data_IF_421021848123
#
_entry.id   IF_421021848123
#
_cell.length_a   1.000
_cell.length_b   1.000
_cell.length_c   1.000
_cell.angle_alpha   90.00
_cell.angle_beta   90.00
_cell.angle_gamma   90.00
#
_symmetry.space_group_name_H-M   'P 1'
#
loop_
_entity.id
_entity.type
_entity.pdbx_description
1 polymer ?
#
# COMPACT_ATOMS: atom_id res chain seq x y z
N UNK A 1 15.08 4.22 -20.43
CA UNK A 1 15.28 3.44 -19.46
C UNK A 1 14.48 4.30 -18.28
N UNK A 2 13.91 3.00 -17.47
CA UNK A 2 12.68 4.24 -16.80
C UNK A 2 13.61 4.18 -15.19
N UNK A 3 13.60 4.97 -14.74
CA UNK A 3 14.44 5.21 -13.37
C UNK A 3 14.36 3.92 -12.30
N UNK A 4 15.03 3.57 -11.69
CA UNK A 4 14.81 2.61 -10.89
C UNK A 4 13.82 2.88 -9.68
N UNK A 5 13.95 3.82 -9.04
CA UNK A 5 13.06 4.28 -7.97
C UNK A 5 11.78 4.77 -8.39
N UNK A 6 11.62 4.98 -9.77
CA UNK A 6 10.36 4.96 -10.47
C UNK A 6 9.56 3.59 -10.56
N UNK A 7 10.28 3.20 -11.19
CA UNK A 7 9.68 1.77 -10.97
C UNK A 7 9.67 1.00 -9.73
N UNK A 8 10.03 1.40 -8.59
CA UNK A 8 9.94 0.92 -7.17
C UNK A 8 8.48 1.51 -7.11
N UNK A 9 7.84 2.94 -7.08
CA UNK A 9 7.25 3.26 -6.85
C UNK A 9 5.59 2.75 -7.62
N UNK A 10 5.70 2.87 -8.58
CA UNK A 10 4.99 2.07 -9.25
C UNK A 10 4.80 0.68 -9.07
N UNK A 11 5.72 -0.23 -8.88
CA UNK A 11 5.30 -1.54 -8.04
C UNK A 11 4.77 -1.79 -7.01
N UNK A 12 4.89 -0.34 -6.37
CA UNK A 12 4.31 -0.42 -5.06
C UNK A 12 3.24 0.09 -4.93
N UNK A 13 2.62 0.80 -6.08
CA UNK A 13 1.20 1.59 -6.25
C UNK A 13 0.57 -0.10 -6.62
N UNK A 14 0.87 -0.34 -7.43
CA UNK A 14 0.14 -1.30 -8.32
C UNK A 14 -0.06 -2.84 -6.89
N UNK A 15 1.12 -2.90 -6.49
CA UNK A 15 0.80 -4.27 -5.06
C UNK A 15 -0.18 -3.44 -4.10
N UNK A 16 -0.15 -2.10 -4.01
CA UNK A 16 -0.84 -1.90 -2.83
C UNK A 16 -2.81 -2.01 -3.38
N UNK A 17 -2.32 -1.20 -4.93
CA UNK A 17 -3.89 -1.25 -5.06
C UNK A 17 -4.59 -2.93 -5.56
N UNK A 18 -3.64 -3.68 -5.84
CA UNK A 18 -4.29 -5.27 -5.81
C UNK A 18 -4.70 -5.68 -4.22
N UNK A 19 -3.82 -4.82 -3.19
CA UNK A 19 -4.33 -5.46 -1.96
C UNK A 19 -5.40 -4.85 -1.66
N UNK A 20 -5.90 -3.60 -1.98
CA UNK A 20 -6.85 -2.95 -1.23
C UNK A 20 -8.32 -3.58 -2.08
N UNK A 21 -8.14 -4.22 -3.54
CA UNK A 21 -9.26 -4.85 -3.82
C UNK A 21 -9.65 -6.15 -3.23
N UNK A 22 -8.59 -6.90 -2.74
CA UNK A 22 -8.51 -8.20 -2.33
C UNK A 22 -9.16 -8.14 -1.36
N UNK A 23 -8.59 -6.80 -0.15
CA UNK A 23 -9.12 -6.84 1.13
C UNK A 23 -10.46 -6.36 1.13
N UNK A 24 -11.24 -5.78 -0.33
CA UNK A 24 -12.76 -5.65 -0.33
C UNK A 24 -13.58 -6.73 -0.02
N UNK A 25 -12.64 -7.84 -0.77
CA UNK A 25 -13.65 -9.12 -0.66
C UNK A 25 -13.42 -10.02 0.11
N UNK A 26 -12.11 -9.94 0.54
CA UNK A 26 -11.72 -11.29 1.35
C UNK A 26 -10.90 -10.48 2.83
N UNK A 27 -12.43 -10.44 3.85
CA UNK A 27 -11.76 -10.09 5.28
C UNK A 27 -10.46 -10.96 5.92
N UNK A 28 -9.01 -11.04 5.48
CA UNK A 28 -8.36 -11.83 6.53
C UNK A 28 -7.10 -11.09 6.89
N UNK A 29 -6.35 -11.72 7.61
CA UNK A 29 -5.46 -11.02 8.20
C UNK A 29 -3.76 -11.55 7.05
N UNK A 30 -4.20 -12.72 7.13
CA UNK A 30 -2.96 -13.57 6.23
C UNK A 30 -2.84 -12.50 4.84
N UNK A 31 -3.98 -11.88 3.80
CA UNK A 31 -4.23 -10.71 3.21
C UNK A 31 -3.03 -9.87 2.92
N UNK A 32 -3.04 -9.39 4.25
CA UNK A 32 -2.22 -8.28 4.78
C UNK A 32 -1.02 -8.96 5.04
N UNK A 33 -0.91 -9.68 5.43
CA UNK A 33 0.71 -10.14 6.09
C UNK A 33 1.21 -10.73 4.61
N UNK A 34 0.69 -11.03 3.35
CA UNK A 34 1.37 -11.75 2.64
C UNK A 34 1.67 -10.03 1.41
N UNK A 35 0.86 -9.07 1.78
CA UNK A 35 1.40 -8.18 0.94
C UNK A 35 2.36 -7.30 1.83
N UNK A 36 2.24 -7.26 2.97
CA UNK A 36 3.69 -6.88 3.64
C UNK A 36 4.80 -7.36 3.21
N UNK A 37 5.17 -8.68 3.15
CA UNK A 37 5.84 -10.01 2.48
C UNK A 37 6.27 -9.09 1.02
N UNK A 38 5.19 -9.19 0.06
CA UNK A 38 5.34 -8.84 -1.05
C UNK A 38 6.03 -7.29 -1.10
N UNK A 39 5.45 -6.86 -0.37
CA UNK A 39 6.63 -5.59 -0.65
C UNK A 39 7.48 -5.55 -0.10
N UNK A 40 8.19 -6.02 1.20
CA UNK A 40 9.61 -6.34 1.84
C UNK A 40 10.34 -6.89 0.88
N UNK A 41 10.36 -7.84 -0.04
CA UNK A 41 10.96 -8.70 -0.53
C UNK A 41 11.30 -7.43 -2.30
N UNK A 42 10.35 -7.10 -2.54
CA UNK A 42 10.13 -6.72 -3.83
C UNK A 42 10.97 -5.21 -3.63
N UNK A 43 10.46 -4.61 -2.57
CA UNK A 43 11.69 -3.18 -2.37
C UNK A 43 12.80 -3.61 -1.96
N UNK A 44 13.35 -4.40 -1.18
CA UNK A 44 14.70 -5.12 -0.91
C UNK A 44 15.35 -4.94 -2.19
N UNK A 45 15.34 -6.22 -3.24
CA UNK A 45 15.76 -6.30 -4.69
C UNK A 45 16.12 -5.39 -5.08
N UNK A 46 15.17 -4.06 -5.54
CA UNK A 46 14.99 -3.07 -6.16
C UNK A 46 16.19 -2.09 -6.08
N UNK A 47 15.84 -2.15 -4.02
CA UNK A 47 17.18 -1.62 -3.79
C UNK A 47 18.36 -2.04 -3.85
N UNK A 48 18.84 -3.46 -3.87
CA UNK A 48 20.18 -4.02 -4.72
C UNK A 48 20.51 -3.26 -5.72
N UNK A 49 19.66 -3.30 -6.64
CA UNK A 49 19.49 -3.25 -7.98
C UNK A 49 20.12 -1.34 -8.36
N UNK A 50 19.49 -0.50 -7.25
CA UNK A 50 19.35 0.53 -6.84
C UNK A 50 21.10 1.41 -6.13
N UNK A 51 21.79 0.22 -5.05
CA UNK A 51 22.84 0.06 -4.84
C UNK A 51 24.22 0.16 -6.11
N UNK A 52 23.57 -1.00 -6.79
CA UNK A 52 24.26 -0.83 -8.08
C UNK A 52 24.55 -0.14 -9.37
N UNK A 53 23.28 0.84 -9.05
CA UNK A 53 23.29 2.27 -10.29
C UNK A 53 24.15 2.95 -9.90
N UNK A 54 23.85 3.33 -8.21
CA UNK A 54 24.61 4.64 -7.63
C UNK A 54 26.17 4.33 -7.26
N UNK A 55 26.76 3.09 -6.91
CA UNK A 55 27.43 3.11 -6.20
C UNK A 55 28.73 1.74 -7.58
N UNK A 56 28.28 1.85 -8.44
CA UNK A 56 28.79 0.35 -9.77
C UNK A 56 28.88 -0.75 -9.07
N UNK A 57 28.13 -1.61 -8.11
CA UNK A 57 28.49 -2.71 -7.29
C UNK A 57 27.40 -3.01 -6.35
N UNK A 58 26.84 -3.83 -5.98
CA UNK A 58 25.61 -3.97 -5.27
C UNK A 58 25.95 -4.56 -3.56
N UNK A 59 25.38 -3.78 -3.19
CA UNK A 59 25.59 -3.59 -1.18
C UNK A 59 24.50 -3.97 -0.68
N UNK A 60 24.66 -5.33 -0.55
CA UNK A 60 22.81 -6.14 0.03
C UNK A 60 22.77 -5.47 1.57
N UNK A 61 24.02 -5.13 2.44
CA UNK A 61 23.45 -4.90 3.83
C UNK A 61 22.78 -3.79 3.85
N UNK A 62 23.42 -2.70 3.05
CA UNK A 62 22.75 -1.13 2.71
C UNK A 62 21.59 -1.51 2.42
N UNK A 63 20.93 -1.66 1.39
CA UNK A 63 19.76 -2.31 1.05
C UNK A 63 19.07 -2.88 1.45
N UNK A 64 19.51 -4.03 2.76
CA UNK A 64 18.45 -4.25 3.71
C UNK A 64 17.83 -3.24 4.58
N UNK A 65 19.16 -2.61 5.04
CA UNK A 65 18.68 -1.13 6.51
C UNK A 65 18.01 -0.58 5.87
N UNK A 66 17.90 0.10 4.40
CA UNK A 66 17.28 1.03 3.71
C UNK A 66 16.39 0.40 3.55
N UNK A 67 16.03 -0.51 3.68
CA UNK A 67 14.40 -1.35 2.72
C UNK A 67 13.61 -1.64 4.71
N UNK A 68 14.05 -2.14 5.69
CA UNK A 68 13.94 -2.79 6.65
C UNK A 68 13.34 -1.96 7.55
N UNK A 69 14.13 -0.90 7.52
CA UNK A 69 14.04 0.06 9.07
C UNK A 69 12.67 1.40 8.72
N UNK A 70 12.87 2.02 7.50
CA UNK A 70 11.49 2.61 6.94
C UNK A 70 10.28 1.94 6.81
N UNK A 71 10.52 0.69 6.18
CA UNK A 71 9.31 -0.05 5.75
C UNK A 71 8.73 -0.25 6.91
N UNK A 72 9.50 -0.74 8.40
CA UNK A 72 8.82 -1.16 9.26
C UNK A 72 8.74 -0.67 10.40
N UNK A 73 8.94 1.10 10.38
CA UNK A 73 8.75 1.97 11.70
C UNK A 73 7.61 2.52 10.92
N UNK A 74 7.63 3.56 9.51
CA UNK A 74 6.41 4.33 8.96
C UNK A 74 5.20 3.28 8.96
N UNK A 75 5.20 2.17 8.04
CA UNK A 75 3.95 1.39 7.39
C UNK A 75 3.56 0.31 8.36
N UNK A 76 4.60 -0.27 9.24
CA UNK A 76 4.31 -0.49 10.71
C UNK A 76 3.50 0.02 11.46
N UNK A 77 4.15 1.17 12.09
CA UNK A 77 3.28 1.96 12.83
C UNK A 77 1.93 2.44 12.35
N UNK A 78 2.15 3.00 11.11
CA UNK A 78 0.65 3.56 10.40
C UNK A 78 -0.51 2.32 11.10
N UNK A 79 -0.09 1.21 10.56
CA UNK A 79 -0.98 0.16 10.73
C UNK A 79 -1.21 -0.29 12.08
N UNK A 80 -0.12 -0.06 13.23
CA UNK A 80 -0.57 -0.34 14.47
C UNK A 80 -1.63 0.86 14.74
N UNK A 81 -1.31 2.07 14.45
CA UNK A 81 -2.58 3.55 13.84
C UNK A 81 -3.74 3.14 14.07
N UNK A 82 -3.93 2.59 12.86
CA UNK A 82 -5.44 2.12 12.34
C UNK A 82 -5.98 1.30 13.18
N UNK A 83 -5.25 0.29 13.80
CA UNK A 83 -5.80 -0.65 14.46
C UNK A 83 -6.36 -0.22 15.67
N UNK A 84 -5.56 0.37 16.53
CA UNK A 84 -5.95 1.16 17.96
C UNK A 84 -6.44 2.67 17.52
N UNK A 85 -6.55 3.39 16.59
CA UNK A 85 -7.56 4.59 16.36
C UNK A 85 -8.12 4.26 15.18
N UNK A 86 -9.30 3.55 14.58
CA UNK A 86 -10.32 3.96 13.52
C UNK A 86 -10.21 5.18 12.82
N UNK A 87 -10.23 5.94 14.18
CA UNK A 87 -10.91 7.60 13.56
C UNK A 87 -9.67 8.30 12.30
N UNK A 88 -8.15 7.25 12.76
CA UNK A 88 -7.41 8.30 12.12
C UNK A 88 -7.13 8.18 10.84
N UNK A 89 -8.20 7.04 9.67
CA UNK A 89 -8.51 7.14 8.53
C UNK A 89 -9.61 8.02 8.14
N UNK A 90 -10.35 8.80 8.94
CA UNK A 90 -11.53 9.75 8.66
C UNK A 90 -10.59 10.82 7.94
N UNK A 91 -10.37 11.26 7.78
CA UNK A 91 -9.56 12.67 6.85
C UNK A 91 -9.55 12.22 5.33
N UNK A 92 -9.10 11.17 4.58
CA UNK A 92 -8.97 10.21 3.63
C UNK A 92 -10.44 9.68 3.43
N UNK A 93 -11.30 9.00 4.28
CA UNK A 93 -12.60 8.36 4.72
C UNK A 93 -13.15 9.05 3.74
N UNK A 94 -13.34 10.51 4.47
CA UNK A 94 -14.81 11.67 4.32
C UNK A 94 -14.15 12.34 3.17
N UNK A 95 -13.45 11.93 2.31
CA UNK A 95 -12.87 12.87 1.54
C UNK A 95 -12.69 11.85 0.04
N UNK A 96 -11.80 11.37 -0.02
CA UNK A 96 -11.30 10.31 -0.88
C UNK A 96 -12.72 9.01 -0.98
N UNK A 97 -12.36 8.62 0.18
CA UNK A 97 -13.42 7.52 0.49
C UNK A 97 -14.69 7.68 0.22
N UNK A 98 -15.31 8.35 0.71
CA UNK A 98 -16.30 9.23 0.46
C UNK A 98 -16.96 9.41 -0.83
N UNK A 99 -16.15 10.05 -1.59
CA UNK A 99 -16.32 10.09 -3.04
C UNK A 99 -16.37 8.96 -3.91
N UNK A 100 -15.43 8.23 -3.61
CA UNK A 100 -15.78 6.37 -4.06
C UNK A 100 -17.18 6.17 -3.95
N UNK A 101 -17.52 5.96 -2.19
CA UNK A 101 -18.67 5.62 -1.93
C UNK A 101 -19.62 6.31 -2.41
N UNK A 102 -19.90 7.84 -3.11
CA UNK A 102 -20.81 8.34 -3.65
C UNK A 102 -20.72 7.98 -5.02
N UNK A 103 -19.88 7.24 -6.13
CA UNK A 103 -20.11 6.66 -7.51
C UNK A 103 -20.25 5.52 -6.91
N UNK A 104 -20.70 4.88 -5.83
CA UNK A 104 -21.03 3.50 -5.65
C UNK A 104 -22.57 3.80 -4.98
N UNK A 105 -23.34 4.97 -5.43
CA UNK A 105 -24.56 5.13 -4.51
C UNK A 105 -24.69 5.09 -3.12
N UNK A 106 -24.13 5.37 -2.13
CA UNK A 106 -24.00 5.44 -0.73
C UNK A 106 -24.57 6.23 -0.63
N UNK A 107 -24.97 7.79 -1.21
CA UNK A 107 -26.69 8.61 -0.86
C UNK A 107 -27.62 7.83 -1.08
N UNK A 108 -27.73 7.48 -2.25
CA UNK A 108 -29.52 6.38 -2.60
C UNK A 108 -29.26 4.89 -1.39
N UNK A 109 -28.38 4.20 -1.09
CA UNK A 109 -28.46 3.24 -0.47
C UNK A 109 -28.81 4.13 1.36
N UNK A 110 -28.12 4.64 1.90
CA UNK A 110 -28.50 5.29 3.07
C UNK A 110 -29.85 6.13 2.68
N UNK A 111 -30.07 7.00 2.45
CA UNK A 111 -31.36 7.22 2.07
C UNK A 111 -32.67 6.26 1.97
N UNK A 112 -32.63 5.15 1.37
CA UNK A 112 -33.13 4.04 1.27
C UNK A 112 -33.71 3.24 2.68
N UNK A 113 -32.66 3.61 3.33
CA UNK A 113 -33.11 3.28 5.25
C UNK A 113 -33.72 4.05 6.02
N UNK A 114 -33.49 5.52 5.66
CA UNK A 114 -34.29 6.49 6.22
C UNK A 114 -36.07 6.19 6.25
N UNK A 115 -36.91 6.79 6.91
CA UNK A 115 -38.04 7.05 6.86
C UNK A 115 -38.47 8.10 5.63
N UNK A 116 -39.33 7.56 5.07
CA UNK A 116 -39.75 8.74 4.00
C UNK A 116 -41.01 10.31 4.47
N UNK A 117 -41.07 9.90 5.71
CA UNK A 117 -41.82 11.16 6.03
C UNK A 117 -41.47 11.48 7.27
N UNK A 118 -40.86 13.03 7.80
CA UNK A 118 -40.75 12.91 9.43
C UNK A 118 -41.07 14.56 9.56
N UNK A 119 -41.83 15.02 10.22
CA UNK A 119 -42.56 16.26 10.97
C UNK A 119 -41.72 17.34 10.72
N UNK A 120 -40.51 17.39 11.08
CA UNK A 120 -40.01 18.27 11.39
C UNK A 120 -38.88 18.76 10.35
N UNK A 121 -39.41 19.85 9.65
CA UNK A 121 -38.48 20.35 8.71
C UNK A 121 -36.86 20.35 9.02
N UNK A 122 -36.55 20.35 10.59
CA UNK A 122 -34.89 20.96 10.39
C UNK A 122 -34.33 19.63 10.30
N UNK A 123 -35.15 17.98 10.98
CA UNK A 123 -34.33 17.08 10.83
C UNK A 123 -34.56 16.84 8.98
N UNK A 124 -35.80 16.76 8.69
CA UNK A 124 -35.82 16.92 6.90
C UNK A 124 -34.50 17.58 5.97
N UNK A 125 -34.12 18.24 6.54
CA UNK A 125 -33.28 19.53 6.28
C UNK A 125 -31.21 18.55 6.74
N UNK A 126 -31.42 17.63 7.72
CA UNK A 126 -30.13 17.12 7.75
C UNK A 126 -30.43 15.65 7.15
N UNK A 127 -31.84 15.17 6.69
CA UNK A 127 -31.33 13.80 6.40
C UNK A 127 -31.29 14.23 4.53
N UNK A 128 -31.76 15.40 4.14
CA UNK A 128 -31.31 16.13 2.75
C UNK A 128 -29.55 16.30 2.71
N UNK A 129 -28.95 16.23 3.61
CA UNK A 129 -27.25 16.40 4.04
C UNK A 129 -26.89 15.28 4.36
N UNK A 130 -27.31 14.34 4.24
CA UNK A 130 -26.77 13.34 5.11
C UNK A 130 -25.32 12.84 5.11
N UNK A 131 -24.43 13.64 4.29
CA UNK A 131 -23.19 13.92 4.08
C UNK A 131 -22.24 13.28 5.32
N UNK A 132 -22.76 14.40 6.57
CA UNK A 132 -22.27 14.07 7.65
C UNK A 132 -22.42 12.87 8.36
N UNK A 133 -23.79 12.48 8.05
CA UNK A 133 -24.20 11.39 9.04
C UNK A 133 -23.41 9.83 8.54
N UNK A 134 -23.46 10.34 7.24
CA UNK A 134 -22.65 8.89 6.53
C UNK A 134 -20.92 9.01 6.34
N UNK A 135 -20.32 10.22 6.98
CA UNK A 135 -18.94 10.36 7.17
C UNK A 135 -18.55 10.12 8.70
N UNK A 136 -19.93 9.62 9.83
CA UNK A 136 -19.76 9.22 10.84
C UNK A 136 -19.36 7.61 10.93
N UNK A 137 -20.39 7.20 9.90
CA UNK A 137 -19.94 5.48 10.29
C UNK A 137 -18.62 4.97 9.28
N UNK A 138 -17.76 3.88 9.84
CA UNK A 138 -17.24 2.97 9.97
C UNK A 138 -17.30 1.86 10.15
N UNK A 139 -16.69 1.13 9.92
CA UNK A 139 -16.74 -0.57 9.68
C UNK A 139 -16.77 -1.10 10.91
N UNK A 140 -16.17 -0.10 12.06
CA UNK A 140 -15.87 -0.53 13.04
C UNK A 140 -17.42 -0.08 14.11
N UNK A 141 -17.86 0.97 13.64
CA UNK A 141 -19.05 1.35 14.53
C UNK A 141 -19.92 0.98 13.99
N UNK A 142 -20.16 0.15 12.81
CA UNK A 142 -21.42 0.38 11.50
C UNK A 142 -22.13 -0.59 12.48
N UNK A 143 -22.72 -1.84 13.20
CA UNK A 143 -23.73 -2.42 14.10
C UNK A 143 -24.05 -1.84 15.23
N UNK A 144 -23.30 -1.20 16.18
CA UNK A 144 -23.92 0.10 17.35
C UNK A 144 -24.45 0.79 16.26
N UNK A 145 -24.66 1.85 15.44
CA UNK A 145 -25.15 2.89 14.64
C UNK A 145 -26.09 2.34 13.81
N UNK A 146 -26.26 1.17 13.37
CA UNK A 146 -27.37 0.12 12.80
C UNK A 146 -28.73 0.11 14.19
N UNK A 147 -28.19 -0.52 15.10
CA UNK A 147 -28.73 -0.49 16.32
C UNK A 147 -29.32 0.34 17.41
N UNK A 148 -29.11 1.28 17.26
CA UNK A 148 -29.35 2.79 17.70
C UNK A 148 -30.06 3.52 16.57
N UNK A 149 -30.11 3.24 15.04
CA UNK A 149 -31.30 4.02 14.30
C UNK A 149 -32.24 3.20 14.33
N UNK A 150 -32.51 1.75 14.70
CA UNK A 150 -33.46 0.47 14.63
C UNK A 150 -34.18 1.15 16.08
N UNK A 151 -33.71 1.44 17.48
CA UNK A 151 -34.27 1.16 18.14
C UNK A 151 -34.75 3.00 18.94
N UNK A 152 -34.38 4.25 17.70
CA UNK A 152 -34.95 5.30 17.60
C UNK A 152 -36.04 5.11 17.06
N UNK A 153 -36.15 3.96 15.98
CA UNK A 153 -37.51 4.53 15.27
C UNK A 153 -37.31 5.10 13.85
N UNK A 154 -35.84 5.28 13.53
CA UNK A 154 -35.02 5.96 12.54
C UNK A 154 -34.92 5.36 10.98
N UNK A 155 -35.11 3.88 11.42
CA UNK A 155 -35.46 3.38 10.10
C UNK A 155 -36.27 2.50 9.37
N UNK A 156 -36.61 2.88 8.11
CA UNK A 156 -37.84 3.24 7.19
C UNK A 156 -38.22 1.27 7.75
N UNK A 157 -39.57 1.31 8.02
CA UNK A 157 -40.49 0.14 7.95
C UNK A 157 -40.29 -0.61 6.58
N UNK A 158 -39.53 -0.45 5.16
CA UNK A 158 -39.39 -1.50 4.31
C UNK A 158 -37.74 -1.43 4.30
N UNK A 159 -37.38 -1.84 5.57
CA UNK A 159 -35.62 -1.89 5.31
C UNK A 159 -35.50 -3.40 5.46
N UNK A 160 -34.43 -3.62 4.68
CA UNK A 160 -34.25 -5.32 4.62
C UNK A 160 -33.35 -5.90 4.72
N UNK A 161 -32.67 -6.90 5.51
CA UNK A 161 -31.14 -7.18 5.47
C UNK A 161 -30.02 -6.79 4.50
N UNK A 162 -30.45 -7.23 3.09
CA UNK A 162 -29.88 -6.61 1.87
C UNK A 162 -29.57 -5.25 1.81
N UNK A 163 -30.64 -3.83 2.82
CA UNK A 163 -30.43 -2.97 2.68
C UNK A 163 -28.92 -2.39 3.51
N UNK A 164 -29.12 -3.40 4.80
CA UNK A 164 -27.53 -3.47 5.99
C UNK A 164 -26.31 -3.24 4.71
N UNK A 165 -26.79 -4.69 4.17
CA UNK A 165 -25.19 -5.02 3.47
C UNK A 165 -24.98 -4.35 3.07
N UNK A 166 -25.98 -4.00 2.23
CA UNK A 166 -25.48 -2.88 0.73
C UNK A 166 -24.57 -1.26 1.35
N UNK A 167 -24.98 -1.00 2.52
CA UNK A 167 -24.55 0.31 3.13
C UNK A 167 -23.44 0.00 3.47
N UNK A 168 -23.10 -1.41 4.39
CA UNK A 168 -21.87 -1.55 5.05
C UNK A 168 -20.98 -1.71 3.80
N UNK A 169 -21.28 -2.76 3.13
CA UNK A 169 -20.01 -2.67 1.93
C UNK A 169 -19.89 -1.24 1.22
N UNK A 170 -20.66 0.17 1.31
CA UNK A 170 -19.89 1.22 0.93
C UNK A 170 -19.60 1.58 1.69
N UNK A 171 -19.75 1.39 2.95
CA UNK A 171 -18.94 2.20 4.19
C UNK A 171 -17.47 1.28 4.36
N UNK A 172 -17.61 0.18 3.91
CA UNK A 172 -16.03 -0.39 3.87
C UNK A 172 -15.59 0.03 2.98
N UNK A 173 -15.76 0.12 1.79
CA UNK A 173 -15.35 0.65 0.36
C UNK A 173 -14.44 2.17 0.35
N UNK A 174 -15.45 3.06 1.24
CA UNK A 174 -15.31 4.47 1.99
C UNK A 174 -13.62 4.26 2.77
N UNK A 175 -13.79 3.13 4.07
CA UNK A 175 -12.76 3.04 4.80
C UNK A 175 -11.54 2.32 3.95
N UNK A 176 -11.58 1.67 2.98
CA UNK A 176 -10.47 0.66 1.97
C UNK A 176 -9.72 1.74 1.46
N UNK A 177 -10.62 2.63 0.77
CA UNK A 177 -9.84 3.97 0.05
C UNK A 177 -9.17 4.58 0.89
N UNK A 178 -9.68 4.85 1.65
CA UNK A 178 -9.00 5.65 3.11
C UNK A 178 -7.38 5.30 3.31
N UNK A 179 -7.45 3.94 4.09
CA UNK A 179 -6.11 2.99 3.99
C UNK A 179 -5.43 3.19 2.69
N UNK A 180 -6.09 3.13 1.34
CA UNK A 180 -5.28 3.28 0.38
C UNK A 180 -4.48 4.66 -0.02
N UNK A 181 -5.20 5.59 0.73
CA UNK A 181 -4.81 6.88 -0.10
C UNK A 181 -3.31 7.18 1.47
N UNK A 182 -3.44 6.84 2.80
CA UNK A 182 -2.93 7.01 3.99
C UNK A 182 -1.42 5.97 3.17
N UNK A 183 -1.39 4.55 2.49
CA UNK A 183 -0.57 3.71 2.26
C UNK A 183 0.26 4.67 1.09
N UNK A 184 -0.57 5.02 0.09
CA UNK A 184 0.35 5.68 -1.10
C UNK A 184 0.83 7.09 -0.22
N UNK A 185 0.98 7.90 0.75
CA UNK A 185 1.46 8.76 1.02
C UNK A 185 2.70 7.99 1.58
N UNK A 186 2.53 6.99 2.72
CA UNK A 186 3.60 6.60 3.73
C UNK A 186 4.50 5.99 2.26
N UNK A 187 4.01 5.29 1.31
CA UNK A 187 5.26 4.72 0.09
C UNK A 187 5.88 5.52 -0.23
N UNK A 188 5.54 6.94 -0.63
CA UNK A 188 6.10 7.98 -1.26
C UNK A 188 7.40 8.46 -0.02
N UNK A 189 6.81 8.80 0.92
CA UNK A 189 7.54 9.21 1.69
C UNK A 189 8.64 8.24 1.87
N UNK A 190 8.24 6.88 2.37
CA UNK A 190 9.20 6.06 2.14
C UNK A 190 10.46 5.71 1.24
N UNK A 191 9.99 5.81 -0.03
CA UNK A 191 10.75 5.33 -1.24
C UNK A 191 11.42 6.90 -1.25
N UNK A 192 11.34 8.18 -0.92
CA UNK A 192 11.99 9.34 -0.87
C UNK A 192 13.27 9.43 0.18
N UNK A 193 12.87 8.56 1.48
CA UNK A 193 13.84 8.63 2.69
C UNK A 193 14.71 7.43 1.68
N UNK A 194 14.15 6.33 1.33
CA UNK A 194 15.30 5.55 1.16
C UNK A 194 16.47 6.01 -0.09
N UNK A 195 15.61 6.47 -1.11
CA UNK A 195 16.56 7.13 -2.51
C UNK A 195 17.47 7.83 -1.52
N UNK A 196 16.96 9.08 -0.94
CA UNK A 196 17.99 9.76 -0.54
C UNK A 196 19.05 9.58 0.64
N UNK A 197 18.71 8.46 1.41
CA UNK A 197 19.69 7.36 1.89
C UNK A 197 20.58 7.19 1.19
N UNK A 198 20.72 6.19 0.08
CA UNK A 198 20.96 5.39 -0.72
C UNK A 198 21.75 6.69 -1.34
N UNK A 199 21.69 7.46 -1.91
CA UNK A 199 22.35 8.47 -3.05
C UNK A 199 23.03 8.92 -1.95
N UNK A 200 23.29 9.43 -1.00
CA UNK A 200 24.37 10.02 0.03
C UNK A 200 24.90 9.03 1.13
N UNK A 201 24.82 7.99 0.70
CA UNK A 201 25.21 6.84 1.40
C UNK A 201 26.84 6.48 0.80
N UNK A 202 28.12 6.65 1.76
CA UNK A 202 29.30 5.98 1.25
C UNK A 202 29.37 4.64 0.44
N UNK A 203 29.18 4.30 -0.13
CA UNK A 203 29.57 2.85 -0.95
C UNK A 203 30.55 2.43 -0.31
N UNK A 204 30.35 1.13 0.71
CA UNK A 204 31.14 0.23 1.23
C UNK A 204 31.81 -1.21 0.41
N UNK A 205 33.24 -0.96 0.01
CA UNK A 205 33.43 -1.99 -0.69
C UNK A 205 33.96 -3.21 0.62
N UNK A 206 33.08 -4.08 0.34
CA UNK A 206 33.33 -5.03 1.40
C UNK A 206 35.15 -6.26 1.31
N UNK A 207 35.40 -6.90 2.02
CA UNK A 207 36.51 -7.56 1.81
C UNK A 207 36.11 -8.35 1.26
N UNK A 208 34.72 -9.40 1.70
CA UNK A 208 34.30 -10.62 0.62
C UNK A 208 33.94 -9.68 -0.67
N UNK A 209 33.46 -8.54 -0.95
CA UNK A 209 33.18 -8.24 -2.06
C UNK A 209 34.74 -7.82 -2.79
N UNK A 210 35.50 -7.59 -2.34
CA UNK A 210 36.65 -7.13 -3.07
C UNK A 210 37.76 -9.02 -3.67
N UNK A 211 37.20 -9.27 -2.67
CA UNK A 211 37.58 -10.92 -3.14
C UNK A 211 37.00 -11.69 -4.14
N UNK A 212 35.70 -11.41 -3.67
CA UNK A 212 34.79 -12.40 -5.00
C UNK A 212 35.15 -11.64 -6.17
N UNK A 213 35.30 -9.97 -6.51
CA UNK A 213 35.89 -9.52 -7.79
C UNK A 213 37.38 -9.72 -8.15
N UNK A 214 37.82 -10.23 -7.04
CA UNK A 214 39.10 -10.79 -7.71
C UNK A 214 39.37 -12.22 -8.02
N UNK A 215 38.36 -13.05 -8.14
CA UNK A 215 37.95 -14.19 -8.23
C UNK A 215 37.18 -14.15 -9.36
N UNK A 216 36.39 -13.69 -9.94
CA UNK A 216 35.63 -12.92 -11.36
C UNK A 216 36.82 -12.83 -11.91
N UNK A 217 37.79 -11.78 -11.68
CA UNK A 217 38.66 -11.15 -12.40
C UNK A 217 39.48 -12.73 -12.82
N UNK A 218 40.25 -13.51 -12.07
CA UNK A 218 41.11 -14.21 -12.58
C UNK A 218 39.99 -15.22 -13.30
N UNK A 219 38.51 -15.68 -12.95
CA UNK A 219 38.25 -16.72 -14.06
C UNK A 219 38.26 -16.04 -15.53
N UNK A 220 38.43 -14.71 -15.39
CA UNK A 220 37.77 -14.09 -16.80
C UNK A 220 39.51 -13.73 -17.35
N UNK A 221 40.47 -13.65 -16.51
CA UNK A 221 41.92 -13.55 -17.54
C UNK A 221 41.80 -15.06 -18.10
N UNK A 222 41.90 -16.26 -17.11
CA UNK A 222 42.06 -17.71 -17.60
C UNK A 222 41.61 -17.83 -18.36
N UNK A 223 40.04 -17.30 -18.74
CA UNK A 223 39.40 -18.00 -20.16
C UNK A 223 39.96 -16.99 -21.20
N UNK A 224 40.75 -15.70 -21.07
CA UNK A 224 41.10 -14.62 -22.31
C UNK A 224 42.32 -15.43 -22.75
N UNK A 225 43.11 -16.03 -22.12
CA UNK A 225 43.91 -16.87 -21.94
C UNK A 225 44.14 -18.65 -22.25
N UNK A 226 43.68 -19.05 -22.17
CA UNK A 226 42.78 -20.28 -23.03
C UNK A 226 42.16 -19.85 -24.16
N UNK A 227 41.28 -18.93 -24.62
CA UNK A 227 41.02 -18.51 -26.19
C UNK A 227 42.24 -18.09 -27.13
N UNK A 228 43.09 -17.92 -26.55
CA UNK A 228 44.72 -17.49 -26.91
C UNK A 228 45.37 -18.69 -27.18
N UNK A 229 45.90 -19.96 -26.09
CA UNK A 229 46.78 -20.74 -26.55
C UNK A 229 45.45 -21.62 -27.52
N UNK A 230 44.41 -21.75 -27.63
CA UNK A 230 43.58 -22.71 -28.91
C UNK A 230 44.08 -21.86 -30.17
N UNK A 231 44.12 -20.26 -30.16
CA UNK A 231 44.55 -19.71 -31.73
C UNK A 231 45.72 -19.24 -32.05
N UNK A 232 46.65 -20.04 -31.54
CA UNK A 232 48.16 -20.17 -31.82
C UNK A 232 47.94 -20.97 -33.27
N UNK A 233 48.34 -20.45 -34.12
CA UNK A 233 48.12 -20.98 -35.59
C UNK A 233 49.41 -21.54 -36.26
N UNK A 234 49.54 -22.94 -36.37
CA UNK A 234 51.38 -23.66 -36.66
C UNK A 234 51.65 -23.13 -38.02
N UNK A 235 52.65 -22.67 -37.86
CA UNK A 235 53.43 -22.47 -39.12
C UNK A 235 53.72 -23.29 -39.71
N UNK A 236 53.23 -23.40 -41.24
CA UNK A 236 53.56 -24.78 -41.80
C UNK A 236 55.11 -24.68 -42.45
N UNK A 237 56.24 -25.02 -42.32
CA UNK A 237 57.45 -25.07 -42.71
C UNK A 237 57.23 -25.82 -44.51
#
# INVERSE_FOLDING_TARGET
>A
MMNLSILSLILFIVLTLAYSILKYFIDNRAVTIIYFALIFISQFFLNIALTNQICGFKQPALAFTTTIFPWTIIFGSLSVLFMMFPGWKSPFSNTFGYLAARVGGIKDAFNAILPSKISNKALQAIYEDNSLMINEITPANFDDFWEKMQSSGMLSAKVTQESKERLFKLVRMKDIVAEFVWYLLAGILISSITFSYISNSKCKRSAEFMKQQHDEWKKEADKVEKKKKEKVYYVRD
#
